data_IF_203670672937
#
_entry.id   IF_203670672937
#
_cell.length_a   1.000
_cell.length_b   1.000
_cell.length_c   1.000
_cell.angle_alpha   90.00
_cell.angle_beta   90.00
_cell.angle_gamma   90.00
#
_symmetry.space_group_name_H-M   'P 1'
#
loop_
_entity.id
_entity.type
_entity.pdbx_description
1 polymer ?
#
# COMPACT_ATOMS: atom_id res chain seq x y z
N UNK A 1 10.67 13.21 24.18
CA UNK A 1 10.28 14.49 22.33
C UNK A 1 9.44 13.32 21.97
N UNK A 2 8.64 13.29 21.11
CA UNK A 2 7.35 12.37 20.65
C UNK A 2 8.17 13.24 19.64
N UNK A 3 8.91 12.93 18.26
CA UNK A 3 8.76 13.38 17.29
C UNK A 3 8.00 13.47 16.39
N UNK A 4 7.35 14.42 15.55
CA UNK A 4 6.27 14.36 14.80
C UNK A 4 6.60 14.16 13.40
N UNK A 5 7.91 13.21 13.23
CA UNK A 5 8.13 12.82 12.03
C UNK A 5 8.36 11.44 11.61
N UNK A 6 7.89 10.72 13.31
CA UNK A 6 8.12 9.52 12.71
C UNK A 6 6.85 8.45 11.94
N UNK A 7 7.54 7.84 10.94
CA UNK A 7 6.64 7.73 10.31
C UNK A 7 5.25 6.64 10.66
N UNK A 8 5.79 5.38 11.91
CA UNK A 8 4.87 4.76 12.69
C UNK A 8 3.80 5.57 13.28
N UNK A 9 4.18 6.59 14.01
CA UNK A 9 3.24 7.66 14.76
C UNK A 9 2.15 8.16 13.64
N UNK A 10 2.80 8.22 12.49
CA UNK A 10 1.76 8.65 11.51
C UNK A 10 0.58 7.15 11.10
N UNK A 11 1.23 6.69 11.06
CA UNK A 11 0.57 4.99 10.98
C UNK A 11 -0.45 4.90 11.96
N UNK A 12 -0.28 4.88 13.12
CA UNK A 12 -1.69 5.02 14.17
C UNK A 12 -2.16 6.02 14.47
N UNK A 13 -1.77 6.91 14.09
CA UNK A 13 -2.77 8.15 13.97
C UNK A 13 -4.25 8.20 13.09
N UNK A 14 -3.39 7.44 11.62
CA UNK A 14 -4.33 7.40 10.21
C UNK A 14 -5.21 6.01 10.79
N UNK A 15 -4.59 4.94 11.52
CA UNK A 15 -5.21 3.88 11.99
C UNK A 15 -6.63 4.43 12.91
N UNK A 16 -6.20 5.34 13.97
CA UNK A 16 -7.22 6.09 14.75
C UNK A 16 -8.52 6.32 14.19
N UNK A 17 -7.73 7.39 13.13
CA UNK A 17 -8.83 8.20 11.88
C UNK A 17 -9.91 7.16 11.90
N UNK A 18 -9.38 5.92 10.80
CA UNK A 18 -9.89 5.09 10.33
C UNK A 18 -10.83 4.26 10.73
N UNK A 19 -10.70 3.90 11.99
CA UNK A 19 -11.13 3.27 12.97
C UNK A 19 -12.70 3.85 13.91
N UNK A 20 -12.66 5.35 13.56
CA UNK A 20 -13.59 5.97 14.14
C UNK A 20 -14.95 6.03 12.94
N UNK A 21 -14.52 5.59 11.68
CA UNK A 21 -15.68 5.27 10.74
C UNK A 21 -16.73 6.49 9.96
N UNK A 22 -16.19 7.78 10.87
CA UNK A 22 -16.52 8.82 10.09
C UNK A 22 -15.20 9.23 9.01
N UNK A 23 -16.20 9.69 7.66
CA UNK A 23 -15.75 9.44 6.48
C UNK A 23 -14.99 10.88 6.07
N UNK A 24 -15.23 12.02 6.68
CA UNK A 24 -14.58 13.14 7.01
C UNK A 24 -13.12 12.96 7.38
N UNK A 25 -12.51 11.74 7.84
CA UNK A 25 -11.03 11.41 8.59
C UNK A 25 -10.52 10.67 7.15
N UNK A 26 -11.52 10.14 6.25
CA UNK A 26 -10.47 9.07 5.01
C UNK A 26 -9.45 10.12 4.39
N UNK A 27 -9.68 11.02 4.17
CA UNK A 27 -8.67 12.00 3.28
C UNK A 27 -7.48 11.98 4.15
N UNK A 28 -7.86 12.75 5.13
CA UNK A 28 -6.24 13.26 6.86
C UNK A 28 -5.61 11.59 6.45
N UNK A 29 -6.21 10.25 6.58
CA UNK A 29 -5.80 8.90 6.80
C UNK A 29 -5.00 8.84 5.81
N UNK A 30 -5.91 8.72 4.59
CA UNK A 30 -4.78 8.61 3.67
C UNK A 30 -3.67 9.54 3.28
N UNK A 31 -4.09 11.07 3.40
CA UNK A 31 -2.59 11.49 3.82
C UNK A 31 -1.04 11.09 4.54
N UNK A 32 -1.52 10.68 5.86
CA UNK A 32 -1.12 10.14 6.64
C UNK A 32 0.02 9.51 6.31
N UNK A 33 -0.49 7.78 5.97
CA UNK A 33 -0.53 7.09 5.14
C UNK A 33 0.69 6.82 4.26
N UNK A 34 0.12 7.65 3.04
CA UNK A 34 0.96 8.06 1.59
C UNK A 34 2.37 8.78 2.33
N UNK A 35 2.23 9.78 3.38
CA UNK A 35 3.52 10.23 3.35
C UNK A 35 4.04 9.39 4.18
N UNK A 36 3.45 8.48 5.40
CA UNK A 36 4.42 7.43 6.04
C UNK A 36 5.45 6.73 5.54
N UNK A 37 4.35 6.05 4.33
CA UNK A 37 4.99 4.56 3.43
C UNK A 37 5.82 5.04 2.43
N UNK A 38 6.27 6.54 2.38
CA UNK A 38 7.18 7.15 1.18
C UNK A 38 8.80 7.44 2.37
N UNK A 39 7.83 7.78 3.79
CA UNK A 39 9.31 7.79 4.23
C UNK A 39 9.78 6.45 4.89
N UNK A 40 9.16 5.36 5.40
CA UNK A 40 9.29 4.13 5.52
C UNK A 40 8.67 3.46 5.15
N UNK A 41 8.86 2.63 4.05
CA UNK A 41 7.85 1.53 3.27
C UNK A 41 8.53 0.02 3.96
N UNK A 42 8.95 0.14 4.76
CA UNK A 42 9.53 -1.59 5.65
C UNK A 42 8.08 -1.22 6.69
N UNK A 43 6.97 -0.86 6.80
CA UNK A 43 6.19 -0.42 7.59
C UNK A 43 5.11 -1.29 7.34
N UNK A 44 5.42 -2.45 7.34
CA UNK A 44 4.02 -3.55 6.84
C UNK A 44 2.34 -3.35 6.77
N UNK A 45 2.56 -2.78 8.39
CA UNK A 45 1.30 -2.19 8.83
C UNK A 45 0.50 -0.73 8.44
N UNK A 46 1.28 -0.42 7.64
CA UNK A 46 0.88 0.83 7.32
C UNK A 46 0.37 0.70 5.39
N UNK A 47 1.24 -0.16 4.94
CA UNK A 47 0.63 -0.34 3.59
C UNK A 47 -0.68 -1.35 3.83
N UNK A 48 -1.24 -1.93 4.96
CA UNK A 48 -2.67 -2.48 5.05
C UNK A 48 -3.61 -1.45 5.41
N UNK A 49 -3.17 -0.70 6.56
CA UNK A 49 -3.73 0.43 6.70
C UNK A 49 -4.11 1.58 4.99
N UNK A 50 -3.06 1.79 4.27
CA UNK A 50 -3.09 1.95 3.18
C UNK A 50 -4.08 1.32 2.20
N UNK A 51 -4.32 0.51 1.81
CA UNK A 51 -4.75 -0.13 1.35
C UNK A 51 -6.57 -0.08 1.45
N UNK A 52 -6.72 0.17 3.36
CA UNK A 52 -8.29 0.26 3.54
C UNK A 52 -8.58 1.61 3.22
N UNK A 53 -7.83 3.01 3.23
CA UNK A 53 -7.73 4.21 3.15
C UNK A 53 -7.98 4.27 1.78
N UNK A 54 -7.56 3.99 0.92
CA UNK A 54 -7.62 4.26 -0.42
C UNK A 54 -8.89 3.08 -0.99
N UNK A 55 -9.57 2.41 -0.48
CA UNK A 55 -10.51 1.51 -1.25
C UNK A 55 -11.75 2.50 -0.47
N UNK A 56 -11.52 2.85 0.66
CA UNK A 56 -12.73 4.16 1.70
C UNK A 56 -12.74 5.41 1.01
N UNK A 57 -11.95 5.77 -0.14
CA UNK A 57 -11.93 6.87 -0.59
C UNK A 57 -11.99 6.81 -2.28
N UNK A 58 -12.46 5.19 -2.58
CA UNK A 58 -13.27 4.37 -3.55
C UNK A 58 -12.09 4.38 -5.05
N UNK A 59 -10.75 4.69 -4.36
CA UNK A 59 -9.55 4.14 -4.97
C UNK A 59 -9.22 2.64 -5.22
N UNK A 60 -10.12 2.00 -5.68
CA UNK A 60 -10.07 0.44 -5.34
C UNK A 60 -8.49 -0.26 -5.99
N UNK A 61 -7.85 0.76 -7.21
CA UNK A 61 -7.02 0.36 -7.99
C UNK A 61 -5.99 0.59 -6.90
N UNK A 62 -5.37 1.60 -6.11
CA UNK A 62 -4.53 1.94 -5.39
C UNK A 62 -4.62 1.21 -4.07
N UNK A 63 -5.79 0.62 -3.86
CA UNK A 63 -5.90 -0.23 -2.95
C UNK A 63 -5.22 -1.82 -3.06
N UNK A 64 -5.61 -1.98 -4.38
CA UNK A 64 -5.09 -3.18 -4.50
C UNK A 64 -3.39 -3.40 -4.93
N UNK A 65 -2.82 -1.98 -5.65
CA UNK A 65 -1.56 -1.72 -5.10
C UNK A 65 -1.38 -1.51 -3.99
N UNK A 66 -1.07 -0.73 -2.94
CA UNK A 66 -0.70 -1.15 -1.67
C UNK A 66 -0.52 -2.15 -0.96
N UNK A 67 -2.01 -3.29 -1.20
CA UNK A 67 -1.83 -4.52 -0.59
C UNK A 67 -0.87 -5.39 -1.26
N UNK A 68 -0.37 -5.30 -2.68
CA UNK A 68 0.39 -5.76 -3.39
C UNK A 68 1.81 -5.50 -2.64
N UNK A 69 2.10 -4.49 -2.53
CA UNK A 69 3.38 -3.75 -1.90
C UNK A 69 3.60 -4.20 -0.59
N UNK A 70 2.55 -4.53 0.48
CA UNK A 70 2.54 -5.51 1.73
C UNK A 70 3.14 -6.72 1.55
N UNK A 71 2.55 -7.13 0.52
CA UNK A 71 2.87 -8.14 0.42
C UNK A 71 4.13 -9.09 0.04
N UNK A 72 4.87 -8.15 -1.01
CA UNK A 72 6.03 -7.65 -1.80
C UNK A 72 7.34 -7.66 -0.68
N UNK A 73 6.97 -6.98 0.10
CA UNK A 73 7.74 -6.71 1.58
C UNK A 73 7.67 -7.98 2.45
N UNK A 74 6.68 -8.50 2.67
CA UNK A 74 6.06 -9.38 3.40
C UNK A 74 7.21 -10.64 3.28
N UNK A 75 7.87 -11.24 1.83
CA UNK A 75 8.29 -12.02 1.02
C UNK A 75 7.01 -12.76 0.25
N UNK A 76 5.52 -12.54 1.10
CA UNK A 76 4.64 -13.23 0.17
C UNK A 76 4.56 -12.71 -1.34
N UNK A 77 4.97 -13.51 -2.15
CA UNK A 77 5.33 -13.45 -3.62
C UNK A 77 3.76 -13.40 -4.36
N UNK A 78 3.36 -14.62 -4.19
CA UNK A 78 2.23 -14.99 -4.93
C UNK A 78 0.94 -13.96 -4.80
N UNK A 79 1.07 -14.09 -3.56
CA UNK A 79 -0.06 -12.69 -3.13
C UNK A 79 0.27 -11.49 -3.81
N UNK A 80 1.77 -10.81 -3.77
CA UNK A 80 1.99 -9.50 -4.19
C UNK A 80 1.66 -9.55 -5.44
N UNK A 81 2.15 -10.58 -6.44
CA UNK A 81 1.76 -10.65 -7.74
C UNK A 81 0.00 -10.64 -7.96
N UNK A 82 -0.54 -11.20 -7.41
CA UNK A 82 -1.96 -11.25 -7.12
C UNK A 82 -3.01 -9.62 -7.03
N UNK A 83 -2.38 -9.56 -6.36
CA UNK A 83 -2.67 -7.86 -5.83
C UNK A 83 -1.92 -7.18 -6.86
N UNK A 84 -1.16 -7.00 -7.03
CA UNK A 84 -0.68 -6.46 -8.25
C UNK A 84 -1.19 -6.38 -9.70
N UNK A 85 -1.29 -7.66 -10.05
CA UNK A 85 -2.40 -7.73 -11.35
C UNK A 85 -3.58 -7.73 -11.58
N UNK A 86 -4.34 -6.99 -10.27
CA UNK A 86 -5.78 -6.80 -10.12
C UNK A 86 -5.65 -4.94 -9.79
N UNK A 87 -4.58 -4.66 -9.57
CA UNK A 87 -4.07 -3.14 -9.68
C UNK A 87 -3.91 -3.00 -10.97
N UNK A 88 -3.48 -3.71 -11.78
CA UNK A 88 -2.89 -3.26 -13.64
C UNK A 88 -4.58 -3.09 -13.71
N UNK A 89 -5.31 -4.17 -13.95
CA UNK A 89 -6.69 -3.81 -14.52
C UNK A 89 -7.50 -2.34 -14.09
N UNK A 90 -7.30 -2.25 -12.99
CA UNK A 90 -7.72 -0.99 -12.38
C UNK A 90 -7.31 0.34 -12.63
N UNK A 91 -5.83 0.26 -13.13
CA UNK A 91 -5.38 1.62 -12.65
C UNK A 91 -5.25 2.26 -14.51
N UNK A 92 -5.33 3.08 -14.68
CA UNK A 92 -4.82 3.83 -15.95
C UNK A 92 -3.13 3.10 -16.46
N UNK A 93 -3.57 3.04 -17.52
CA UNK A 93 -2.19 2.42 -18.03
C UNK A 93 -1.26 3.56 -18.33
N UNK A 94 0.12 3.17 -17.89
CA UNK A 94 1.41 4.11 -17.75
C UNK A 94 1.29 5.04 -16.32
N UNK A 95 0.38 5.18 -15.89
CA UNK A 95 0.26 5.57 -14.76
C UNK A 95 1.31 5.20 -13.95
N UNK A 96 1.87 5.63 -12.32
CA UNK A 96 2.70 5.80 -12.19
C UNK A 96 2.39 4.47 -10.89
N UNK A 97 1.28 4.48 -10.29
CA UNK A 97 0.42 3.11 -9.78
C UNK A 97 0.73 1.79 -10.98
N UNK A 98 0.59 2.05 -11.88
CA UNK A 98 0.31 0.74 -13.09
C UNK A 98 1.75 0.63 -13.27
N UNK A 99 2.52 1.58 -13.27
CA UNK A 99 4.05 0.80 -13.42
C UNK A 99 4.63 0.31 -12.73
N UNK A 100 4.62 0.68 -10.92
CA UNK A 100 4.75 0.19 -9.77
C UNK A 100 4.29 -1.08 -9.50
N UNK A 101 2.81 -1.22 -10.40
CA UNK A 101 2.51 -2.80 -10.19
C UNK A 101 3.12 -3.77 -10.98
N UNK A 102 3.62 -3.25 -12.09
CA UNK A 102 4.53 -4.54 -13.25
C UNK A 102 5.02 -4.43 -12.37
N UNK A 103 6.11 -3.40 -11.70
CA UNK A 103 7.67 -3.89 -11.49
C UNK A 103 7.59 -4.76 -9.49
N UNK A 104 6.39 -5.18 -9.14
CA UNK A 104 6.12 -6.25 -8.31
C UNK A 104 5.75 -7.52 -8.88
N UNK A 105 4.76 -7.12 -10.05
CA UNK A 105 5.13 -8.46 -10.53
C UNK A 105 6.11 -9.26 -11.23
N UNK A 106 7.00 -8.31 -12.18
CA UNK A 106 8.46 -9.07 -12.36
C UNK A 106 9.22 -9.27 -11.41
N UNK A 107 9.50 -8.80 -10.01
CA UNK A 107 10.00 -8.73 -9.03
C UNK A 107 9.68 -10.51 -8.52
N UNK A 108 8.17 -10.61 -8.30
CA UNK A 108 8.30 -11.76 -7.60
C UNK A 108 7.87 -12.82 -8.73
N UNK A 109 8.13 -12.79 -10.15
CA UNK A 109 8.17 -13.49 -10.88
C UNK A 109 9.98 -14.63 -10.87
N UNK A 110 10.64 -13.22 -11.00
CA UNK A 110 12.17 -13.64 -10.65
C UNK A 110 12.88 -14.63 -9.86
N UNK A 111 12.10 -14.11 -8.83
CA UNK A 111 12.82 -14.93 -7.14
C UNK A 111 12.44 -16.45 -7.26
N UNK A 112 11.08 -16.67 -8.53
CA UNK A 112 10.93 -18.33 -8.36
C UNK A 112 11.85 -19.07 -9.35
N UNK A 113 12.28 -18.57 -10.63
CA UNK A 113 13.51 -18.92 -11.36
C UNK A 113 15.02 -19.89 -10.69
N UNK A 114 14.76 -18.56 -9.85
CA UNK A 114 16.58 -19.06 -9.01
C UNK A 114 16.04 -20.35 -7.59
N UNK A 115 15.23 -20.69 -7.59
CA UNK A 115 14.86 -21.77 -6.05
C UNK A 115 14.73 -23.38 -7.05
N UNK A 116 14.62 -23.57 -8.06
CA UNK A 116 14.62 -25.00 -9.36
C UNK A 116 15.37 -24.86 -9.59
#
# INVERSE_FOLDING_TARGET
>A
ELAPEEPLLRVNLAQAMLAGENPEYNAAALENLEWAMRQDPEILIGWHQLAIAYARNDQNGMASLASAERYSRAGARQEAVLHAKRALHNLPEGSPGWLRAQDIIETGKSNRKQRG
#
